data_IF_421118476068
#
_entry.id   IF_421118476068
#
_cell.length_a   1.000
_cell.length_b   1.000
_cell.length_c   1.000
_cell.angle_alpha   90.00
_cell.angle_beta   90.00
_cell.angle_gamma   90.00
#
_symmetry.space_group_name_H-M   'P 1'
#
loop_
_entity.id
_entity.type
_entity.pdbx_description
1 polymer ?
#
# COMPACT_ATOMS: atom_id res chain seq x y z
N UNK A 1 -25.71 -20.25 -0.72
CA UNK A 1 -25.23 -19.11 0.22
C UNK A 1 -24.49 -17.87 -0.61
N UNK A 2 -24.64 -16.95 -0.56
CA UNK A 2 -23.74 -15.65 -1.24
C UNK A 2 -23.37 -14.98 -0.09
N UNK A 3 -21.92 -15.30 -0.29
CA UNK A 3 -20.98 -14.25 0.49
C UNK A 3 -21.03 -13.42 -0.28
N UNK A 4 -20.85 -12.20 0.27
CA UNK A 4 -21.11 -10.71 -0.35
C UNK A 4 -19.71 -10.21 0.60
N UNK A 5 -18.39 -10.22 0.07
CA UNK A 5 -17.63 -9.70 0.70
C UNK A 5 -17.88 -8.13 0.59
N UNK A 6 -17.69 -7.62 1.04
CA UNK A 6 -18.21 -5.80 1.37
C UNK A 6 -16.44 -5.62 1.27
N UNK A 7 -16.16 -5.44 0.27
CA UNK A 7 -14.36 -4.49 0.33
C UNK A 7 -15.40 -3.32 0.06
N UNK A 8 -14.99 -2.70 1.45
CA UNK A 8 -14.96 -1.30 1.55
C UNK A 8 -13.91 -0.47 1.54
N UNK A 9 -13.60 0.72 0.68
CA UNK A 9 -12.31 1.33 0.71
C UNK A 9 -11.56 1.14 1.64
N UNK A 10 -10.75 0.68 1.63
CA UNK A 10 -9.78 0.32 3.27
C UNK A 10 -8.64 1.72 3.24
N UNK A 11 -9.32 2.79 3.91
CA UNK A 11 -8.93 3.76 4.36
C UNK A 11 -7.60 3.66 5.17
N UNK A 12 -6.36 4.01 4.81
CA UNK A 12 -5.09 3.20 5.75
C UNK A 12 -4.95 4.54 6.41
N UNK A 13 -5.15 5.73 6.51
CA UNK A 13 -4.91 6.72 7.01
C UNK A 13 -5.74 6.41 8.39
N UNK A 14 -5.43 5.91 9.36
CA UNK A 14 -5.98 5.83 11.03
C UNK A 14 -6.09 6.91 11.88
N UNK A 15 -7.28 7.84 12.00
CA UNK A 15 -7.39 8.62 12.76
C UNK A 15 -7.14 8.70 14.19
N UNK A 16 -7.36 7.05 14.50
CA UNK A 16 -7.13 7.08 15.85
C UNK A 16 -5.53 6.72 16.34
N UNK A 17 -4.60 7.05 15.23
CA UNK A 17 -3.13 7.15 15.37
C UNK A 17 -2.77 8.27 14.66
N UNK A 18 -2.99 9.87 15.46
CA UNK A 18 -2.45 11.15 15.11
C UNK A 18 -0.70 11.06 14.96
N UNK A 19 0.08 10.18 15.95
CA UNK A 19 1.19 10.69 16.35
C UNK A 19 1.87 9.87 15.11
N UNK A 20 1.18 9.56 14.20
CA UNK A 20 1.72 8.83 13.31
C UNK A 20 1.55 9.71 11.59
N UNK A 21 0.76 10.90 11.87
CA UNK A 21 0.57 11.86 10.83
C UNK A 21 1.70 12.16 10.47
N UNK A 22 2.95 12.58 10.98
CA UNK A 22 4.13 13.06 10.88
C UNK A 22 5.22 12.58 9.91
N UNK A 23 4.92 11.21 10.52
CA UNK A 23 5.56 9.72 9.66
C UNK A 23 5.07 9.59 8.63
N UNK A 24 4.04 9.37 8.22
CA UNK A 24 2.92 9.41 6.86
C UNK A 24 3.26 10.56 6.09
N UNK A 25 3.57 11.94 6.22
CA UNK A 25 3.96 13.46 5.54
C UNK A 25 5.79 12.68 5.34
N UNK A 26 5.95 12.29 5.87
CA UNK A 26 7.71 12.27 5.20
C UNK A 26 8.09 11.00 4.45
N UNK A 27 7.05 10.18 4.59
CA UNK A 27 7.18 8.73 3.82
C UNK A 27 7.22 9.82 2.05
N UNK A 28 8.48 9.32 1.40
CA UNK A 28 9.09 9.39 -0.04
C UNK A 28 8.93 7.90 -0.92
N UNK A 29 9.13 7.88 -1.56
CA UNK A 29 9.62 6.54 -2.81
C UNK A 29 10.48 7.34 -3.70
N UNK A 30 11.26 6.57 -4.67
CA UNK A 30 12.37 7.14 -5.77
C UNK A 30 10.94 7.98 -7.05
N UNK A 31 9.94 7.36 -6.65
CA UNK A 31 8.59 7.74 -7.25
C UNK A 31 8.35 9.44 -6.78
N UNK A 32 8.69 9.80 -5.92
CA UNK A 32 8.24 11.39 -4.75
C UNK A 32 7.48 10.53 -3.75
N UNK A 33 6.68 11.90 -3.09
CA UNK A 33 6.06 11.53 -1.80
C UNK A 33 4.70 10.77 -2.15
N UNK A 34 5.09 10.04 -0.91
CA UNK A 34 3.40 9.26 -1.00
C UNK A 34 2.11 9.42 -0.49
N UNK A 35 2.28 11.07 -0.21
CA UNK A 35 1.58 11.77 0.57
C UNK A 35 1.20 11.42 1.97
N UNK A 36 -0.19 11.92 2.57
CA UNK A 36 -0.22 11.65 4.16
C UNK A 36 -0.53 10.77 4.84
N UNK A 37 -1.23 9.81 3.75
CA UNK A 37 -1.66 8.83 4.34
C UNK A 37 -3.10 8.28 3.67
N UNK A 38 -3.85 9.48 3.48
CA UNK A 38 -5.51 9.25 3.50
C UNK A 38 -5.98 8.62 2.18
N UNK A 39 -4.98 8.83 1.12
CA UNK A 39 -4.65 7.61 0.10
C UNK A 39 -3.93 6.69 -0.30
N UNK A 40 -3.65 6.19 1.30
CA UNK A 40 -3.07 4.59 1.28
C UNK A 40 -4.24 3.83 1.17
N UNK A 41 -3.56 2.39 1.02
CA UNK A 41 -4.69 1.00 1.03
C UNK A 41 -3.88 0.25 2.10
N UNK A 42 -4.21 -0.15 3.05
CA UNK A 42 -4.33 -1.39 3.74
C UNK A 42 -3.99 -2.86 2.81
N UNK A 43 -2.76 -3.39 2.62
CA UNK A 43 -3.13 -4.37 1.64
C UNK A 43 -2.88 -6.09 3.05
N UNK A 44 -3.56 -6.84 2.49
CA UNK A 44 -3.78 -7.97 3.17
C UNK A 44 -2.66 -9.20 2.81
N UNK A 45 -2.26 -9.75 4.24
CA UNK A 45 -0.81 -10.78 3.52
C UNK A 45 -1.17 -11.62 2.48
N UNK A 46 -2.42 -12.24 2.29
CA UNK A 46 -2.58 -12.96 0.96
C UNK A 46 -2.99 -12.15 -0.27
N UNK A 47 -2.71 -11.02 -0.15
CA UNK A 47 -2.56 -9.99 -1.31
C UNK A 47 -1.78 -8.92 -1.79
N UNK A 48 -0.32 -9.86 -1.03
CA UNK A 48 1.01 -9.40 -1.77
C UNK A 48 1.83 -10.86 -1.40
N UNK A 49 2.89 -10.71 -2.17
CA UNK A 49 4.23 -11.47 -1.85
C UNK A 49 5.51 -10.78 -2.93
N UNK A 50 6.40 -11.58 -2.83
CA UNK A 50 7.76 -11.58 -3.65
C UNK A 50 7.67 -12.54 -4.69
N UNK A 51 7.90 -11.96 -6.07
CA UNK A 51 8.06 -12.65 -7.45
C UNK A 51 9.28 -12.38 -8.01
N UNK A 52 10.32 -13.51 -8.27
CA UNK A 52 11.20 -13.09 -9.40
C UNK A 52 12.24 -12.08 -8.16
N UNK A 53 12.37 -11.67 -7.47
CA UNK A 53 12.98 -10.42 -6.42
C UNK A 53 12.60 -8.75 -5.82
N UNK A 54 11.40 -9.06 -6.63
CA UNK A 54 10.41 -8.00 -6.54
C UNK A 54 9.10 -7.83 -6.05
N UNK A 55 8.13 -6.38 -5.18
CA UNK A 55 7.01 -7.31 -4.91
C UNK A 55 5.97 -7.10 -6.13
N UNK A 56 5.43 -7.73 -5.27
CA UNK A 56 3.76 -7.30 -5.99
C UNK A 56 2.51 -7.62 -5.15
N UNK A 57 1.34 -6.50 -5.55
CA UNK A 57 0.69 -6.82 -5.27
C UNK A 57 -0.89 -6.49 -5.26
N UNK A 58 -1.60 -7.19 -4.66
CA UNK A 58 -3.16 -6.95 -5.87
C UNK A 58 -4.04 -6.19 -5.58
N UNK A 59 -4.45 -5.46 -6.57
CA UNK A 59 -4.97 -4.19 -5.72
C UNK A 59 -6.30 -4.39 -6.97
N UNK A 60 -7.69 -4.01 -6.64
CA UNK A 60 -9.05 -4.31 -6.86
C UNK A 60 -9.01 -5.54 -7.94
N UNK A 61 -8.31 -6.74 -7.39
CA UNK A 61 -8.50 -7.73 -8.11
C UNK A 61 -7.10 -8.38 -9.22
N UNK A 62 -6.35 -6.90 -9.38
CA UNK A 62 -5.53 -7.04 -10.37
C UNK A 62 -3.85 -7.45 -9.60
N UNK A 63 -3.35 -8.24 -10.14
CA UNK A 63 -1.81 -8.69 -9.35
C UNK A 63 -1.10 -7.68 -10.12
N UNK A 64 -0.53 -6.85 -9.53
CA UNK A 64 0.36 -6.05 -10.21
C UNK A 64 1.91 -5.70 -9.03
N UNK A 65 2.47 -5.47 -10.46
CA UNK A 65 4.32 -5.70 -9.85
C UNK A 65 4.37 -4.44 -9.47
N UNK A 66 5.07 -4.86 -8.20
CA UNK A 66 5.92 -2.88 -7.46
C UNK A 66 7.09 -2.79 -8.19
N UNK A 67 7.31 -1.47 -8.81
CA UNK A 67 8.51 -1.01 -9.14
C UNK A 67 9.69 -0.78 -8.51
N UNK A 68 10.66 -1.20 -7.97
CA UNK A 68 11.70 -1.20 -7.13
C UNK A 68 11.81 0.71 -6.82
N UNK A 69 11.64 1.49 -7.87
CA UNK A 69 11.98 3.04 -6.91
C UNK A 69 10.37 3.09 -6.32
N UNK A 70 9.37 2.18 -5.97
CA UNK A 70 8.27 2.51 -5.31
C UNK A 70 8.28 1.76 -4.41
N UNK A 71 9.57 1.32 -3.98
CA UNK A 71 9.86 0.57 -2.89
C UNK A 71 10.11 1.89 -1.52
N UNK A 72 9.00 1.63 -0.22
CA UNK A 72 9.68 2.70 0.85
C UNK A 72 10.38 2.01 1.57
N UNK A 73 11.69 2.98 1.69
CA UNK A 73 12.67 2.82 2.75
C UNK A 73 12.35 2.96 3.86
N UNK A 74 13.17 1.72 4.99
CA UNK A 74 13.05 2.21 6.55
C UNK A 74 11.77 1.73 6.99
N UNK A 75 11.51 1.91 8.44
CA UNK A 75 10.27 0.98 9.15
C UNK A 75 9.04 0.98 9.29
N UNK A 76 8.29 0.44 8.35
CA UNK A 76 6.88 0.41 8.77
C UNK A 76 6.30 0.47 10.08
N UNK A 77 5.85 1.82 9.92
CA UNK A 77 4.81 1.68 11.79
C UNK A 77 3.52 1.59 11.81
N UNK A 78 3.12 1.82 10.56
CA UNK A 78 1.62 1.28 10.07
C UNK A 78 0.96 -0.42 10.66
N UNK A 79 2.44 -0.96 10.71
CA UNK A 79 1.97 -2.37 11.37
C UNK A 79 1.69 -3.24 9.72
N UNK A 80 1.40 -2.62 9.06
CA UNK A 80 0.34 -3.48 7.85
C UNK A 80 1.07 -3.08 6.69
N UNK A 81 0.81 -4.19 5.85
CA UNK A 81 1.37 -3.75 4.42
C UNK A 81 0.65 -2.40 3.52
N UNK A 82 1.38 -1.77 3.01
CA UNK A 82 0.77 -0.39 2.71
C UNK A 82 1.01 0.31 0.86
N UNK A 83 0.16 0.16 0.34
CA UNK A 83 0.39 0.89 -0.66
C UNK A 83 -0.54 2.29 -1.37
N UNK A 84 0.03 3.40 -1.74
CA UNK A 84 -0.33 4.72 -2.29
C UNK A 84 -0.32 4.59 -3.74
N UNK A 85 -1.45 4.13 -4.44
CA UNK A 85 -1.85 3.51 -5.51
C UNK A 85 -2.02 4.64 -6.29
N UNK A 86 -2.14 4.93 -7.26
CA UNK A 86 -2.39 6.09 -8.94
C UNK A 86 -2.70 4.80 -9.85
N UNK A 87 -3.71 6.13 -10.47
CA UNK A 87 -4.16 5.41 -11.66
C UNK A 87 -3.55 5.80 -12.89
N UNK A 88 -3.35 4.45 -14.23
CA UNK A 88 -2.83 5.24 -15.08
C UNK A 88 -3.50 3.76 -16.36
N UNK A 89 -4.63 4.77 -17.22
CA UNK A 89 -5.50 4.33 -18.69
C UNK A 89 -6.33 3.14 -17.21
N UNK A 90 -7.56 3.47 -16.26
CA UNK A 90 -8.08 2.65 -15.75
C UNK A 90 -7.42 1.60 -14.59
N UNK A 91 -5.67 1.26 -14.65
CA UNK A 91 -5.32 0.30 -13.67
C UNK A 91 -4.64 1.16 -12.47
N UNK A 92 -4.81 0.12 -11.39
CA UNK A 92 -3.97 0.76 -10.22
C UNK A 92 -1.93 0.55 -9.97
N UNK A 93 -1.76 1.36 -10.27
CA UNK A 93 -0.15 1.52 -10.38
C UNK A 93 0.37 1.66 -8.91
N UNK A 94 1.42 1.20 -8.23
CA UNK A 94 1.96 1.22 -6.42
C UNK A 94 2.85 3.08 -6.89
N UNK A 95 2.43 4.16 -6.34
CA UNK A 95 3.32 5.57 -6.15
C UNK A 95 4.45 5.12 -5.16
N UNK A 96 3.45 4.36 -3.91
CA UNK A 96 4.89 3.68 -2.88
C UNK A 96 3.94 2.48 -2.74
N UNK A 97 4.56 2.18 -1.78
CA UNK A 97 4.73 0.43 -1.69
C UNK A 97 5.44 0.29 -0.33
N UNK A 98 5.13 -0.13 0.68
CA UNK A 98 5.47 -0.35 1.98
C UNK A 98 5.63 -1.68 2.63
N UNK A 99 6.72 -2.71 2.71
CA UNK A 99 6.01 -3.87 3.10
C UNK A 99 5.69 -4.04 4.59
N UNK A 100 4.70 -4.82 4.64
CA UNK A 100 4.74 -5.35 5.88
C UNK A 100 6.03 -6.28 6.61
N UNK A 101 5.76 -6.70 7.70
CA UNK A 101 6.27 -8.17 7.66
C UNK A 101 5.12 -9.62 7.26
N UNK A 102 5.84 -10.38 6.53
CA UNK A 102 4.51 -11.34 6.15
C UNK A 102 4.17 -12.39 7.71
N UNK A 103 3.18 -12.02 8.48
CA UNK A 103 2.88 -12.72 9.68
C UNK A 103 2.94 -14.08 9.31
#
# INVERSE_FOLDING_TARGET
>A
MLSITAIGPAQAHDHDHPELNGWYESLHSGKGPCCDGTDATRVDDADWDTKDGHYRVRLEGEWVDVPDEAVVSGPNRAGHTMVWPYYLNGHPRPRCFMPGSMG
#
